data_IF_071776461645
#
_entry.id   IF_071776461645
#
_cell.length_a   1.000
_cell.length_b   1.000
_cell.length_c   1.000
_cell.angle_alpha   90.00
_cell.angle_beta   90.00
_cell.angle_gamma   90.00
#
_symmetry.space_group_name_H-M   'P 1'
#
loop_
_entity.id
_entity.type
_entity.pdbx_description
1 polymer ?
#
# COMPACT_ATOMS: atom_id res chain seq x y z
N UNK A 1 -0.83 -14.08 -11.73
CA UNK A 1 -0.85 -12.85 -12.52
C UNK A 1 -0.30 -11.85 -12.59
N UNK A 2 0.05 -10.98 -11.39
CA UNK A 2 0.77 -9.97 -11.45
C UNK A 2 2.24 -10.29 -11.68
N UNK A 3 2.56 -11.48 -10.77
CA UNK A 3 4.08 -11.60 -10.46
C UNK A 3 4.50 -12.35 -11.93
N UNK A 4 3.56 -12.94 -12.59
CA UNK A 4 3.73 -13.64 -14.10
C UNK A 4 4.37 -12.52 -15.06
N UNK A 5 3.48 -10.99 -15.40
CA UNK A 5 2.67 -10.43 -16.24
C UNK A 5 3.12 -8.70 -15.79
N UNK A 6 3.42 -8.67 -14.97
CA UNK A 6 3.53 -7.33 -14.31
C UNK A 6 1.97 -6.79 -14.06
N UNK A 7 2.75 -5.16 -13.77
CA UNK A 7 1.75 -4.55 -13.77
C UNK A 7 0.58 -4.33 -14.99
N UNK A 8 1.63 -4.08 -15.95
CA UNK A 8 1.02 -3.37 -17.21
C UNK A 8 0.61 -4.46 -18.45
N UNK A 9 1.24 -5.94 -18.03
CA UNK A 9 0.48 -6.39 -18.67
C UNK A 9 -0.82 -7.57 -18.02
N UNK A 10 -1.13 -7.29 -17.22
CA UNK A 10 -2.56 -7.62 -17.14
C UNK A 10 -3.47 -6.51 -16.96
N UNK A 11 -5.34 -6.84 -17.31
CA UNK A 11 -6.24 -6.33 -17.31
C UNK A 11 -7.13 -6.75 -16.40
N UNK A 12 -8.34 -6.55 -16.18
CA UNK A 12 -9.33 -6.44 -15.18
C UNK A 12 -9.92 -8.00 -15.74
N UNK A 13 -10.12 -7.95 -17.24
CA UNK A 13 -10.67 -9.23 -17.95
C UNK A 13 -10.25 -10.33 -17.95
N UNK A 14 -8.26 -10.17 -18.31
CA UNK A 14 -7.75 -11.17 -17.80
C UNK A 14 -7.58 -11.97 -16.55
N UNK A 15 -7.69 -11.07 -15.34
CA UNK A 15 -7.96 -11.75 -14.03
C UNK A 15 -9.19 -12.70 -14.09
N UNK A 16 -10.50 -11.38 -14.52
CA UNK A 16 -11.81 -12.35 -14.56
C UNK A 16 -12.27 -13.34 -15.28
N UNK A 17 -11.13 -13.68 -16.59
CA UNK A 17 -11.27 -15.27 -17.34
C UNK A 17 -10.30 -15.90 -16.43
N UNK A 18 -9.08 -15.71 -15.84
CA UNK A 18 -8.43 -16.81 -15.14
C UNK A 18 -8.80 -17.22 -14.40
N UNK A 19 -9.58 -16.19 -13.44
CA UNK A 19 -10.54 -16.64 -12.32
C UNK A 19 -11.98 -17.55 -12.46
N UNK A 20 -12.52 -17.69 -13.92
CA UNK A 20 -13.44 -18.57 -14.20
C UNK A 20 -14.64 -17.94 -13.67
N UNK A 21 -14.49 -16.45 -14.12
CA UNK A 21 -16.14 -15.75 -13.48
C UNK A 21 -16.29 -14.81 -14.56
N UNK A 22 -16.90 -14.55 -15.06
CA UNK A 22 -17.67 -13.44 -15.88
C UNK A 22 -16.92 -11.72 -15.36
N UNK A 23 -16.65 -11.31 -16.27
CA UNK A 23 -16.03 -9.55 -16.09
C UNK A 23 -17.09 -8.74 -14.69
N UNK A 24 -18.10 -8.91 -14.99
CA UNK A 24 -19.51 -8.53 -14.64
C UNK A 24 -19.81 -8.90 -12.97
N UNK A 25 -19.44 -10.63 -12.82
CA UNK A 25 -19.43 -10.22 -11.44
C UNK A 25 -17.67 -10.35 -10.94
N UNK A 26 -17.00 -10.17 -11.25
CA UNK A 26 -15.99 -9.68 -11.03
C UNK A 26 -16.00 -8.37 -10.94
N UNK A 27 -16.34 -7.44 -11.09
CA UNK A 27 -16.61 -5.57 -10.94
C UNK A 27 -17.16 -5.69 -9.83
N UNK A 28 -18.07 -6.16 -9.59
CA UNK A 28 -18.97 -5.99 -8.27
C UNK A 28 -18.05 -6.38 -6.89
N UNK A 29 -16.81 -6.68 -7.15
CA UNK A 29 -15.91 -6.84 -6.18
C UNK A 29 -14.59 -6.29 -6.08
N UNK A 30 -14.58 -6.16 -7.25
CA UNK A 30 -13.06 -5.03 -7.55
C UNK A 30 -13.52 -3.78 -8.56
N UNK A 31 -13.77 -2.39 -8.39
CA UNK A 31 -14.30 -1.57 -9.20
C UNK A 31 -12.44 -1.68 -10.21
N UNK A 32 -11.78 -1.67 -9.50
CA UNK A 32 -9.86 -1.18 -9.91
C UNK A 32 -9.08 -2.11 -10.03
N UNK A 33 -8.36 -2.14 -11.17
CA UNK A 33 -6.67 -3.39 -10.89
C UNK A 33 -6.07 -2.82 -9.65
N UNK A 34 -6.05 -1.74 -9.21
CA UNK A 34 -5.71 -1.46 -8.07
C UNK A 34 -6.17 -2.04 -7.03
N UNK A 35 -7.33 -2.05 -7.31
CA UNK A 35 -8.23 -2.57 -5.73
C UNK A 35 -7.98 -4.41 -5.34
N UNK A 36 -8.21 -5.10 -6.95
CA UNK A 36 -7.37 -5.96 -7.08
C UNK A 36 -6.33 -6.77 -6.63
N UNK A 37 -4.90 -5.99 -6.79
CA UNK A 37 -3.79 -6.01 -6.24
C UNK A 37 -3.64 -5.44 -5.19
N UNK A 38 -4.17 -4.74 -4.27
CA UNK A 38 -4.20 -4.23 -2.81
C UNK A 38 -5.05 -5.41 -2.31
N UNK A 39 -5.48 -6.40 -2.52
CA UNK A 39 -6.73 -7.17 -2.02
C UNK A 39 -5.94 -8.34 -2.13
N UNK A 40 -5.03 -8.43 -3.08
CA UNK A 40 -3.93 -9.50 -3.27
C UNK A 40 -3.04 -9.82 -2.26
N UNK A 41 -2.61 -8.74 -2.41
CA UNK A 41 -1.09 -8.54 -1.25
C UNK A 41 -1.11 -7.73 -0.18
N UNK A 42 -2.96 -7.99 0.26
CA UNK A 42 -2.88 -6.98 1.73
C UNK A 42 -2.67 -7.79 2.53
N UNK A 43 -2.49 -9.70 2.67
CA UNK A 43 -1.57 -10.22 3.40
C UNK A 43 -0.03 -10.39 3.66
N UNK A 44 1.00 -9.40 2.89
CA UNK A 44 1.93 -9.17 2.93
C UNK A 44 2.03 -7.82 3.92
N UNK A 45 0.99 -6.85 4.18
CA UNK A 45 0.96 -5.89 4.70
C UNK A 45 0.48 -5.93 6.05
N UNK A 46 -0.83 -6.86 6.41
CA UNK A 46 -1.36 -6.81 7.47
C UNK A 46 -0.60 -7.11 8.84
N UNK A 47 0.16 -8.23 8.56
CA UNK A 47 0.99 -8.45 10.10
C UNK A 47 1.86 -6.98 10.39
N UNK A 48 2.26 -6.30 9.64
CA UNK A 48 3.00 -4.71 9.83
C UNK A 48 1.73 -4.21 10.53
N UNK A 49 0.85 -3.59 9.62
CA UNK A 49 -0.83 -3.01 9.83
C UNK A 49 -0.71 -3.53 11.61
N UNK A 50 -1.04 -4.44 12.12
CA UNK A 50 -1.71 -4.90 13.51
C UNK A 50 -0.53 -5.29 14.19
N UNK A 51 1.16 -5.14 14.25
CA UNK A 51 1.66 -5.00 14.67
C UNK A 51 1.78 -3.52 15.18
N UNK A 52 1.94 -2.81 14.60
CA UNK A 52 1.96 -1.03 14.49
C UNK A 52 0.34 -0.30 15.33
N UNK A 53 -0.60 -1.42 15.16
CA UNK A 53 -1.98 -1.02 15.51
C UNK A 53 -1.82 -1.14 17.09
N UNK A 54 -1.47 -2.40 17.52
CA UNK A 54 -1.22 -2.96 18.98
C UNK A 54 -0.03 -2.64 19.47
N UNK A 55 1.14 -1.09 18.64
CA UNK A 55 1.93 -0.45 19.54
C UNK A 55 2.79 -1.30 19.28
N UNK A 56 3.18 -2.54 18.76
CA UNK A 56 4.62 -3.59 19.07
C UNK A 56 5.20 -3.10 17.77
N UNK A 57 5.35 -2.06 17.25
CA UNK A 57 6.51 -1.85 16.65
C UNK A 57 6.63 -0.20 16.74
N UNK A 58 8.05 0.12 16.51
CA UNK A 58 8.73 1.02 16.56
C UNK A 58 8.91 2.02 15.29
N UNK A 59 8.57 3.39 15.02
CA UNK A 59 9.11 3.91 13.46
C UNK A 59 9.94 2.92 12.60
N UNK A 60 10.67 2.94 13.31
CA UNK A 60 12.16 2.55 12.61
C UNK A 60 11.25 0.94 11.90
N UNK A 61 11.15 0.19 12.56
CA UNK A 61 11.13 -1.11 12.29
C UNK A 61 9.82 -1.51 11.59
N UNK A 62 8.45 -0.43 11.58
CA UNK A 62 7.58 -0.11 10.95
C UNK A 62 8.08 0.04 9.55
N UNK A 63 8.72 1.01 9.39
CA UNK A 63 9.53 1.74 8.00
C UNK A 63 10.80 0.29 7.10
N UNK A 64 11.09 0.01 8.20
CA UNK A 64 11.82 -1.24 7.04
C UNK A 64 10.99 -2.44 6.75
N UNK A 65 10.02 -2.58 7.56
CA UNK A 65 9.09 -3.96 7.29
C UNK A 65 8.29 -3.30 6.17
N UNK A 66 7.78 -2.23 6.23
CA UNK A 66 6.67 -1.53 5.13
C UNK A 66 7.79 -1.43 3.63
N UNK A 67 8.92 -0.82 3.47
CA UNK A 67 10.12 -1.27 2.93
C UNK A 67 10.36 -2.51 2.23
N UNK A 68 10.42 -3.32 2.60
CA UNK A 68 10.76 -4.90 2.69
C UNK A 68 9.68 -5.62 1.86
N UNK A 69 8.37 -5.49 2.60
CA UNK A 69 7.04 -5.60 1.69
C UNK A 69 6.74 -5.03 0.51
N UNK A 70 7.14 -3.50 -0.02
CA UNK A 70 6.92 -3.15 -0.95
C UNK A 70 7.90 -3.39 -2.28
N UNK A 71 8.92 -3.69 -2.09
CA UNK A 71 10.63 -3.99 -2.47
C UNK A 71 9.82 -5.82 -2.93
N UNK A 72 9.68 -6.46 -2.09
CA UNK A 72 9.33 -7.72 -2.52
C UNK A 72 7.96 -7.91 -3.68
N UNK A 73 7.32 -6.82 -3.54
CA UNK A 73 6.29 -6.90 -4.61
C UNK A 73 5.75 -5.35 -5.06
N UNK A 74 6.82 -4.99 -6.23
CA UNK A 74 6.44 -3.74 -7.05
C UNK A 74 5.24 -3.52 -7.16
N UNK A 75 4.60 -4.31 -7.67
CA UNK A 75 3.32 -4.70 -7.91
C UNK A 75 2.46 -3.43 -6.65
N UNK A 76 2.56 -4.22 -5.21
CA UNK A 76 2.13 -3.05 -4.22
C UNK A 76 2.78 -1.82 -4.06
N UNK A 77 3.71 -1.65 -4.60
CA UNK A 77 4.04 -0.17 -4.56
C UNK A 77 3.38 1.04 -5.18
N UNK A 78 3.40 0.07 -6.50
CA UNK A 78 2.44 1.01 -7.64
C UNK A 78 0.88 0.68 -7.45
N UNK A 79 0.26 0.13 -6.86
CA UNK A 79 -1.05 0.14 -5.95
C UNK A 79 -1.33 0.81 -5.01
N UNK A 80 -0.19 1.04 -4.38
CA UNK A 80 -0.13 1.87 -3.07
C UNK A 80 -0.27 3.24 -3.30
N UNK A 81 0.41 3.81 -4.59
CA UNK A 81 1.21 5.42 -4.80
C UNK A 81 -0.53 6.09 -5.15
N UNK A 82 -0.22 7.36 -4.03
CA UNK A 82 -1.69 8.05 -4.15
C UNK A 82 -2.15 8.40 -5.40
N UNK A 83 -0.91 8.50 -6.33
CA UNK A 83 -0.84 8.99 -7.81
C UNK A 83 -1.54 8.19 -9.32
N UNK A 84 -1.60 6.37 -8.61
CA UNK A 84 -2.16 5.21 -9.03
C UNK A 84 -4.06 5.44 -8.55
N UNK A 85 -3.84 6.04 -7.78
CA UNK A 85 -5.33 6.14 -6.79
C UNK A 85 -5.80 6.70 -8.97
N UNK A 86 -6.99 5.85 -9.11
CA UNK A 86 -7.36 6.73 -10.58
C UNK A 86 -8.75 7.81 -10.09
N UNK A 87 -8.78 8.69 -10.18
CA UNK A 87 -9.74 9.95 -9.92
C UNK A 87 -10.91 9.53 -9.84
N UNK A 88 -11.40 8.87 -9.10
CA UNK A 88 -12.64 8.60 -8.61
C UNK A 88 -12.72 9.57 -7.63
N UNK A 89 -12.86 10.99 -8.06
CA UNK A 89 -13.67 12.31 -7.24
C UNK A 89 -14.79 11.47 -6.31
N UNK A 90 -14.40 11.95 -5.39
CA UNK A 90 -15.80 11.61 -3.82
C UNK A 90 -16.89 12.08 -4.57
N UNK A 91 -17.79 10.97 -4.51
CA UNK A 91 -19.26 10.91 -5.46
C UNK A 91 -18.94 9.59 -5.76
N UNK A 92 -18.63 8.95 -6.48
CA UNK A 92 -19.15 7.33 -6.53
C UNK A 92 -19.58 6.66 -5.32
N UNK A 93 -20.42 6.74 -4.66
CA UNK A 93 -20.90 5.45 -4.09
C UNK A 93 -20.93 4.18 -4.60
N UNK A 94 -20.27 4.06 -4.91
CA UNK A 94 -20.26 2.27 -4.53
C UNK A 94 -19.07 1.65 -3.93
N UNK A 95 -19.53 1.20 -2.59
CA UNK A 95 -19.08 0.61 -1.75
C UNK A 95 -19.07 -1.01 -2.58
N UNK A 96 -18.04 -1.70 -3.37
CA UNK A 96 -18.23 -3.12 -3.64
C UNK A 96 -16.91 -3.24 -3.58
N UNK A 97 -16.00 -3.42 -2.63
CA UNK A 97 -15.69 -4.55 -1.82
C UNK A 97 -16.42 -5.31 -0.59
N UNK A 98 -17.53 -6.21 -0.81
CA UNK A 98 -18.03 -6.50 0.38
C UNK A 98 -17.31 -6.97 1.51
N UNK A 99 -17.97 -6.52 2.47
CA UNK A 99 -17.60 -5.92 3.88
C UNK A 99 -17.01 -7.23 4.63
N UNK A 100 -16.04 -8.53 3.75
CA UNK A 100 -15.44 -9.15 3.96
C UNK A 100 -13.92 -9.31 3.69
N UNK A 101 -13.83 -8.15 2.38
CA UNK A 101 -12.59 -8.32 1.92
C UNK A 101 -11.69 -6.91 2.99
N UNK A 102 -10.96 -7.55 4.02
CA UNK A 102 -9.50 -6.41 4.42
C UNK A 102 -9.00 -6.12 3.51
N UNK A 103 -8.84 -4.84 3.42
CA UNK A 103 -8.04 -3.94 2.33
C UNK A 103 -7.03 -2.87 3.68
N UNK A 104 -5.59 -2.81 3.01
CA UNK A 104 -4.80 -2.39 3.80
C UNK A 104 -4.09 -1.28 2.46
N UNK A 105 -4.69 0.25 2.59
CA UNK A 105 -4.62 1.52 1.94
C UNK A 105 -3.33 2.20 2.30
N UNK A 106 -2.97 3.21 1.46
CA UNK A 106 -2.31 4.40 1.56
C UNK A 106 -2.75 5.27 3.08
N UNK A 107 -3.96 5.37 3.05
CA UNK A 107 -4.23 6.43 4.03
C UNK A 107 -3.79 5.67 5.48
N UNK A 108 -4.58 4.44 5.68
CA UNK A 108 -4.17 3.58 6.74
C UNK A 108 -2.87 3.52 6.66
N UNK A 109 -1.66 3.63 6.12
CA UNK A 109 0.08 3.09 6.41
C UNK A 109 0.46 4.35 6.45
N UNK A 110 -0.25 5.38 6.23
CA UNK A 110 0.28 7.26 6.42
C UNK A 110 -0.29 7.42 7.80
N UNK A 111 -1.56 7.37 8.70
CA UNK A 111 -2.48 7.11 9.77
C UNK A 111 -1.07 6.27 10.73
N UNK A 112 -1.01 5.32 10.15
CA UNK A 112 0.44 4.63 11.20
C UNK A 112 1.57 5.00 11.57
N UNK A 113 1.80 5.23 10.19
CA UNK A 113 3.22 6.45 10.40
C UNK A 113 3.19 7.74 10.90
N UNK A 114 2.45 8.58 10.85
CA UNK A 114 2.28 9.73 11.24
C UNK A 114 2.08 9.62 12.95
N UNK A 115 1.12 8.40 13.33
CA UNK A 115 1.61 7.94 14.63
C UNK A 115 2.46 7.76 15.67
N UNK A 116 3.04 7.01 15.09
CA UNK A 116 4.68 5.96 15.48
C UNK A 116 5.70 7.48 15.76
N UNK A 117 5.46 8.30 14.10
CA UNK A 117 6.56 9.64 13.96
C UNK A 117 5.88 10.46 15.33
N UNK A 118 4.52 10.90 15.58
CA UNK A 118 3.91 11.84 16.69
C UNK A 118 4.53 11.04 18.25
N UNK A 119 4.44 9.71 18.47
CA UNK A 119 5.07 8.92 19.52
C UNK A 119 6.62 8.84 19.69
N UNK A 120 7.38 8.87 18.51
CA UNK A 120 8.80 9.17 18.32
C UNK A 120 9.12 10.55 19.06
N UNK A 121 8.29 11.70 18.19
CA UNK A 121 9.11 12.59 18.74
C UNK A 121 8.65 13.64 20.29
N UNK A 122 7.40 12.46 20.48
CA UNK A 122 7.09 13.48 22.28
C UNK A 122 6.09 13.98 21.90
N UNK A 123 5.74 14.40 20.68
CA UNK A 123 4.67 15.28 20.23
C UNK A 123 3.22 14.97 19.82
N UNK A 124 2.05 15.82 20.10
CA UNK A 124 0.82 15.48 19.95
C UNK A 124 0.43 16.67 18.85
N UNK A 125 1.12 16.65 17.82
CA UNK A 125 0.98 17.84 16.29
C UNK A 125 0.59 16.43 15.68
N UNK A 126 -0.38 16.67 14.29
CA UNK A 126 -0.97 15.81 13.39
C UNK A 126 0.19 15.40 12.49
N UNK A 127 0.89 14.87 12.44
CA UNK A 127 1.98 14.31 11.46
C UNK A 127 1.63 13.96 9.91
N UNK A 128 -0.01 13.73 10.22
CA UNK A 128 -0.42 13.02 8.48
C UNK A 128 0.33 13.43 7.56
N UNK A 129 0.13 14.66 6.87
CA UNK A 129 1.01 15.38 5.68
C UNK A 129 2.23 14.65 5.14
N UNK A 130 3.08 14.84 6.62
CA UNK A 130 4.21 14.64 7.03
C UNK A 130 4.79 13.10 6.53
N UNK A 131 3.70 12.41 7.14
CA UNK A 131 3.80 10.79 6.56
C UNK A 131 3.12 10.12 5.46
N UNK A 132 2.19 10.99 4.77
CA UNK A 132 1.49 10.81 3.26
C UNK A 132 3.25 11.46 2.28
N UNK A 133 3.95 12.28 2.37
CA UNK A 133 5.18 12.82 1.73
C UNK A 133 5.88 11.83 1.95
N UNK A 134 6.46 11.00 2.92
CA UNK A 134 7.38 10.47 3.31
C UNK A 134 7.02 8.88 2.47
N UNK A 135 5.94 8.42 3.02
CA UNK A 135 5.01 7.01 2.31
C UNK A 135 5.03 6.99 0.89
N UNK A 136 4.73 8.58 0.39
CA UNK A 136 5.33 8.04 -1.29
C UNK A 136 6.50 8.38 -1.81
N UNK A 137 7.57 8.97 -0.76
CA UNK A 137 8.48 9.09 -1.16
C UNK A 137 9.07 7.72 -0.85
N UNK A 138 8.96 6.84 0.01
CA UNK A 138 9.45 5.59 -0.41
C UNK A 138 8.94 4.38 -1.48
N UNK A 139 7.37 4.68 -1.89
CA UNK A 139 6.71 4.08 -2.58
C UNK A 139 7.27 4.38 -4.30
N UNK A 140 7.75 5.41 -4.08
CA UNK A 140 8.68 6.09 -5.04
C UNK A 140 9.71 5.87 -5.48
N UNK A 141 10.65 5.49 -4.68
CA UNK A 141 11.78 5.10 -4.49
C UNK A 141 12.31 3.95 -4.76
N UNK A 142 11.10 3.03 -4.50
CA UNK A 142 11.23 1.74 -4.75
C UNK A 142 11.11 1.10 -6.56
N UNK A 143 10.22 2.03 -6.84
CA UNK A 143 9.67 2.14 -8.41
C UNK A 143 10.99 2.36 -8.95
N UNK A 144 11.58 3.28 -8.76
CA UNK A 144 12.94 4.16 -9.22
C UNK A 144 13.86 2.81 -9.35
N UNK A 145 13.89 1.80 -8.15
CA UNK A 145 15.59 1.56 -7.96
C UNK A 145 15.07 0.19 -7.65
N UNK A 146 14.42 -0.69 -8.67
CA UNK A 146 13.79 -2.03 -8.85
C UNK A 146 15.50 -2.87 -7.89
N UNK A 147 16.51 -2.99 -8.41
CA UNK A 147 17.87 -3.72 -7.76
C UNK A 147 18.09 -3.37 -6.34
N UNK A 148 17.63 -2.63 -6.10
CA UNK A 148 18.16 -2.20 -4.42
C UNK A 148 17.10 -2.65 -3.26
N UNK A 149 17.68 -3.22 -1.98
CA UNK A 149 17.23 -3.94 -0.48
C UNK A 149 15.70 -2.54 -0.46
N UNK A 150 14.92 -3.39 0.32
CA UNK A 150 14.10 -2.59 1.56
C UNK A 150 14.85 -1.54 2.62
N UNK A 151 16.00 -2.32 3.11
CA UNK A 151 17.03 -2.01 4.08
C UNK A 151 17.43 -0.17 3.48
N UNK A 152 17.93 -0.40 2.13
CA UNK A 152 18.12 0.94 1.36
C UNK A 152 17.27 1.91 0.84
N UNK A 153 16.08 1.47 1.16
CA UNK A 153 15.02 2.06 0.71
C UNK A 153 14.58 2.95 2.32
N UNK A 154 14.52 1.94 3.10
CA UNK A 154 14.06 2.64 4.79
C UNK A 154 15.22 3.71 5.51
N UNK A 155 16.60 3.42 5.20
CA UNK A 155 17.62 3.89 5.42
C UNK A 155 17.56 5.43 4.75
N UNK A 156 17.25 5.31 3.67
CA UNK A 156 17.15 6.62 3.47
C UNK A 156 15.65 7.52 3.51
N UNK A 157 13.95 6.99 3.73
CA UNK A 157 13.11 7.67 4.78
C UNK A 157 13.50 8.16 5.94
N UNK A 158 14.36 6.83 6.79
CA UNK A 158 14.75 7.09 8.36
C UNK A 158 15.80 8.34 8.47
N UNK A 159 16.61 9.12 7.63
CA UNK A 159 17.50 9.75 7.70
C UNK A 159 16.94 11.21 7.02
N UNK A 160 15.47 11.08 6.66
CA UNK A 160 15.07 12.27 6.44
C UNK A 160 13.93 12.20 7.54
N UNK A 161 13.35 11.66 8.11
CA UNK A 161 12.27 11.57 9.22
C UNK A 161 12.82 11.99 10.47
N UNK A 162 14.18 11.62 11.01
CA UNK A 162 14.76 11.70 12.02
C UNK A 162 16.13 12.53 12.17
#
# INVERSE_FOLDING_TARGET
MFDAHGWYGVTLDDIAKEAGVSTAAFNRYFATKQAVAIAAYTPMLLPVVKQAQAANLTLESFVYELAEAVVQCPVLAISLLPASRDVTRVGDETRSTSHEVVLVDFDQLADLLGRLLANYRGRSDDHMEVAELYLSGLLSWVLKHPDRSGEDAANLVLSQLL
#
